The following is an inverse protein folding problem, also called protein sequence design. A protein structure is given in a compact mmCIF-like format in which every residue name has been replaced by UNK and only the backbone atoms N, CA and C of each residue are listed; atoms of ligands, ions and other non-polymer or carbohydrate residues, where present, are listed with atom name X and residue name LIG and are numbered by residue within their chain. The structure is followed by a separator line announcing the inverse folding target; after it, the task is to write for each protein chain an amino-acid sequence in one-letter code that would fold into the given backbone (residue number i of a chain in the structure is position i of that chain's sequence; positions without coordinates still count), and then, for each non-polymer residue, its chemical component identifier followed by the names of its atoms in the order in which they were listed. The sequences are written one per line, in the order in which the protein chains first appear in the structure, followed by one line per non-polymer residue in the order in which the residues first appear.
data_IF_226323752918
#
_entry.id   IF_226323752918
#
_cell.length_a   1.000
_cell.length_b   1.000
_cell.length_c   1.000
_cell.angle_alpha   90.00
_cell.angle_beta   90.00
_cell.angle_gamma   90.00
#
_symmetry.space_group_name_H-M   'P 1'
#
loop_
_entity.id
_entity.type
_entity.pdbx_description
1 polymer ?
#
# COMPACT_ATOMS: atom_id res chain seq x y z
N UNK A 1 -50.24 22.38 -38.66
CA UNK A 1 -49.55 21.21 -38.55
C UNK A 1 -47.62 21.51 -38.26
N UNK A 2 -47.32 22.16 -39.04
CA UNK A 2 -45.92 22.17 -39.40
C UNK A 2 -45.50 22.96 -38.00
N UNK A 3 -45.79 23.91 -37.49
CA UNK A 3 -45.02 24.37 -36.32
C UNK A 3 -45.43 23.91 -35.35
N UNK A 4 -46.50 22.84 -35.00
CA UNK A 4 -46.50 21.96 -34.06
C UNK A 4 -45.25 21.16 -33.63
N UNK A 5 -44.85 20.49 -34.67
CA UNK A 5 -44.14 19.12 -35.19
C UNK A 5 -43.09 19.75 -34.48
N UNK A 6 -41.95 21.12 -34.99
CA UNK A 6 -41.01 21.57 -34.65
C UNK A 6 -41.23 21.83 -33.71
N UNK A 7 -42.30 22.75 -32.93
CA UNK A 7 -42.19 23.01 -31.29
C UNK A 7 -42.06 21.72 -30.79
N UNK A 8 -42.15 20.31 -31.05
CA UNK A 8 -41.82 19.14 -30.17
C UNK A 8 -40.79 18.32 -30.46
N UNK A 9 -40.06 18.52 -31.45
CA UNK A 9 -38.34 18.37 -31.96
C UNK A 9 -37.57 19.30 -31.15
N UNK A 10 -37.81 20.41 -30.95
CA UNK A 10 -36.86 21.10 -30.31
C UNK A 10 -36.67 21.22 -28.95
N UNK A 11 -38.22 20.96 -28.11
CA UNK A 11 -38.16 20.00 -27.01
C UNK A 11 -37.33 19.41 -26.54
N UNK A 12 -37.68 17.66 -27.39
CA UNK A 12 -37.15 16.56 -27.04
C UNK A 12 -35.62 16.78 -27.85
N UNK A 13 -34.84 17.90 -28.11
CA UNK A 13 -33.41 18.16 -28.47
C UNK A 13 -33.19 18.64 -27.15
N UNK A 14 -33.47 19.51 -26.08
CA UNK A 14 -33.36 20.22 -25.40
C UNK A 14 -32.94 19.26 -24.20
N UNK A 15 -33.99 18.00 -24.34
CA UNK A 15 -34.10 17.51 -23.27
C UNK A 15 -32.87 16.40 -23.05
N UNK A 16 -32.99 16.14 -24.38
CA UNK A 16 -31.68 15.00 -24.57
C UNK A 16 -30.67 15.84 -24.36
N UNK A 17 -30.30 16.77 -24.82
CA UNK A 17 -28.73 17.67 -24.45
C UNK A 17 -28.97 17.81 -22.57
N UNK A 18 -29.43 18.08 -22.09
CA UNK A 18 -29.69 18.15 -20.60
C UNK A 18 -28.92 16.91 -20.44
N UNK A 19 -29.78 15.84 -20.38
CA UNK A 19 -29.89 14.30 -19.70
C UNK A 19 -28.27 13.91 -19.99
N UNK A 20 -27.35 14.30 -21.33
CA UNK A 20 -26.63 13.96 -21.91
C UNK A 20 -25.12 14.89 -20.45
N UNK A 21 -25.32 16.21 -20.79
CA UNK A 21 -24.60 16.94 -19.69
C UNK A 21 -24.79 16.17 -18.24
N UNK A 22 -26.17 15.88 -17.77
CA UNK A 22 -26.06 15.34 -16.48
C UNK A 22 -25.02 13.99 -16.11
N UNK A 23 -25.18 13.29 -17.47
CA UNK A 23 -24.66 12.31 -17.29
C UNK A 23 -23.32 12.08 -17.19
N UNK A 24 -22.47 12.89 -18.18
CA UNK A 24 -21.02 13.49 -18.01
C UNK A 24 -20.41 14.09 -16.89
N UNK A 25 -21.23 14.94 -15.88
CA UNK A 25 -21.03 15.00 -14.69
C UNK A 25 -21.22 14.21 -13.59
N UNK A 26 -21.56 13.19 -13.97
CA UNK A 26 -22.05 12.09 -12.77
C UNK A 26 -20.68 10.76 -12.98
N UNK A 27 -19.68 11.22 -14.26
CA UNK A 27 -19.12 10.09 -14.42
C UNK A 27 -17.61 10.28 -14.29
N UNK A 28 -17.22 11.74 -13.10
CA UNK A 28 -16.17 11.76 -13.29
C UNK A 28 -15.67 10.83 -11.80
N UNK A 29 -14.96 9.83 -11.96
CA UNK A 29 -14.44 9.10 -11.06
C UNK A 29 -13.65 10.33 -10.06
N UNK A 30 -13.71 10.17 -8.83
CA UNK A 30 -13.33 10.85 -8.03
C UNK A 30 -11.80 10.24 -7.85
N UNK A 31 -11.27 10.36 -9.05
CA UNK A 31 -9.85 9.65 -8.92
C UNK A 31 -9.14 10.60 -7.78
N UNK A 32 -8.82 9.70 -6.25
CA UNK A 32 -8.26 9.89 -5.50
C UNK A 32 -6.86 10.39 -5.96
N UNK A 33 -6.06 12.07 -5.60
CA UNK A 33 -5.13 12.23 -6.34
C UNK A 33 -4.23 11.48 -6.07
N UNK A 34 -3.36 10.46 -7.07
CA UNK A 34 -2.43 9.19 -6.66
C UNK A 34 -1.59 9.77 -5.92
N UNK A 35 -0.63 9.59 -5.13
CA UNK A 35 0.45 10.37 -4.40
C UNK A 35 1.64 10.58 -5.34
N UNK A 36 2.60 11.23 -4.98
CA UNK A 36 3.65 11.80 -5.91
C UNK A 36 4.33 10.58 -4.58
N UNK A 37 5.53 10.33 -5.94
CA UNK A 37 6.03 9.35 -5.36
C UNK A 37 8.11 9.90 -5.44
N UNK A 38 7.87 9.89 -3.80
CA UNK A 38 9.99 10.27 -3.62
C UNK A 38 11.01 9.21 -4.39
N UNK A 39 12.32 9.75 -4.52
CA UNK A 39 13.32 8.27 -4.24
C UNK A 39 13.72 8.81 -3.23
N UNK A 40 14.22 7.66 -2.63
CA UNK A 40 15.34 7.30 -1.24
C UNK A 40 15.94 6.35 -1.23
N UNK A 41 17.45 6.67 -0.79
CA UNK A 41 18.38 6.06 -0.66
C UNK A 41 18.93 5.79 0.16
N UNK A 42 19.42 4.41 0.81
CA UNK A 42 20.19 4.39 1.85
C UNK A 42 21.54 3.53 1.79
N UNK A 43 22.81 4.29 1.41
CA UNK A 43 23.76 3.50 1.05
C UNK A 43 24.45 2.37 2.49
N UNK A 44 23.93 2.02 3.59
CA UNK A 44 24.57 1.35 4.92
C UNK A 44 23.54 0.34 4.59
N UNK A 45 22.74 0.23 3.57
CA UNK A 45 22.00 -1.04 3.32
C UNK A 45 22.21 -1.23 2.17
N UNK A 46 22.54 -0.36 1.24
CA UNK A 46 22.78 -0.71 -0.09
C UNK A 46 21.13 -0.80 -0.75
N UNK A 47 20.58 -0.28 -0.48
CA UNK A 47 19.10 -0.08 -1.39
C UNK A 47 18.25 1.67 -1.64
N UNK A 48 18.03 1.57 -2.67
CA UNK A 48 16.81 2.23 -3.49
C UNK A 48 15.46 1.88 -2.94
N UNK A 49 14.44 2.79 -3.04
CA UNK A 49 12.97 2.83 -3.00
C UNK A 49 12.28 3.97 -3.04
N UNK A 50 11.02 3.88 -3.69
CA UNK A 50 10.31 5.03 -3.73
C UNK A 50 9.52 5.45 -2.63
N UNK A 51 8.83 6.62 -2.15
CA UNK A 51 7.70 6.56 -0.82
C UNK A 51 6.70 7.70 -1.10
N UNK A 52 5.74 7.55 -0.54
CA UNK A 52 4.58 8.87 -0.87
C UNK A 52 5.78 10.15 -0.73
N UNK A 53 5.33 11.54 -1.23
CA UNK A 53 6.19 12.44 -0.65
C UNK A 53 5.69 13.33 0.77
N UNK A 54 4.26 12.86 1.28
CA UNK A 54 3.91 13.42 2.62
C UNK A 54 5.00 12.34 3.51
N UNK A 55 6.02 11.40 3.34
CA UNK A 55 6.27 11.00 4.19
C UNK A 55 7.58 11.25 5.08
N UNK A 56 7.80 10.70 6.17
CA UNK A 56 8.90 11.56 6.81
C UNK A 56 9.49 10.46 6.81
N UNK A 57 10.89 10.15 6.71
CA UNK A 57 12.18 9.13 7.14
C UNK A 57 12.81 9.30 8.48
N UNK A 58 12.72 8.44 9.28
CA UNK A 58 13.35 7.88 10.63
C UNK A 58 14.50 7.40 10.34
N UNK A 59 15.18 7.51 10.76
CA UNK A 59 16.47 7.05 10.43
C UNK A 59 16.72 6.13 12.38
N UNK A 60 16.89 4.81 12.39
CA UNK A 60 16.64 4.36 13.40
C UNK A 60 18.17 4.62 13.80
N UNK A 61 18.32 4.92 14.82
CA UNK A 61 20.18 5.51 15.26
C UNK A 61 20.75 4.28 16.22
N UNK A 62 20.41 3.22 16.35
CA UNK A 62 20.74 1.93 16.79
C UNK A 62 21.61 1.83 16.20
N UNK A 63 22.86 1.87 16.26
CA UNK A 63 24.30 1.81 15.20
C UNK A 63 24.14 -0.04 15.26
N UNK A 64 23.80 -0.94 15.68
CA UNK A 64 23.59 -2.33 16.02
C UNK A 64 22.89 -2.72 14.86
N UNK A 65 21.92 -2.27 14.54
CA UNK A 65 20.88 -2.73 12.65
C UNK A 65 21.29 -1.39 12.33
N UNK A 66 21.58 -1.97 10.67
CA UNK A 66 21.10 -1.46 9.78
C UNK A 66 19.47 -1.07 9.32
N UNK A 67 18.52 -0.61 9.99
CA UNK A 67 17.37 -0.32 9.85
C UNK A 67 17.03 1.38 9.49
N UNK A 68 15.97 1.04 8.79
CA UNK A 68 15.36 2.77 8.62
C UNK A 68 14.00 2.68 8.90
N UNK A 69 13.06 3.96 9.08
CA UNK A 69 11.56 3.66 8.85
C UNK A 69 11.15 4.84 8.07
N UNK A 70 10.12 4.56 6.91
CA UNK A 70 9.62 5.53 6.50
C UNK A 70 7.81 5.52 6.82
N UNK A 71 7.26 7.07 7.21
CA UNK A 71 6.24 6.72 7.93
C UNK A 71 5.66 8.09 6.76
N UNK A 72 4.49 7.54 6.39
CA UNK A 72 3.65 8.66 5.87
C UNK A 72 2.25 9.24 6.87
N UNK A 73 2.48 9.75 7.56
CA UNK A 73 1.14 10.91 8.01
C UNK A 73 0.03 11.20 7.42
N UNK A 74 -1.05 10.24 6.66
CA UNK A 74 -2.05 11.21 6.54
C UNK A 74 -3.25 11.40 8.02
N UNK A 75 -3.76 12.97 7.96
CA UNK A 75 -4.84 13.14 8.69
C UNK A 75 -5.84 12.14 9.32
N UNK A 76 -5.88 11.47 10.28
CA UNK A 76 -6.53 10.04 11.04
C UNK A 76 -8.41 10.99 11.08
N UNK A 77 -8.30 11.86 11.14
CA UNK A 77 -9.35 12.84 10.89
C UNK A 77 -10.28 12.74 9.46
N UNK A 78 -9.66 12.55 8.72
CA UNK A 78 -9.77 12.04 7.25
C UNK A 78 -10.45 10.22 7.15
N UNK A 79 -11.49 10.17 7.32
CA UNK A 79 -12.27 8.77 7.11
C UNK A 79 -11.35 8.28 5.86
N UNK A 80 -10.67 8.64 4.96
CA UNK A 80 -10.62 8.35 3.48
C UNK A 80 -8.90 7.96 3.76
N UNK A 81 -8.32 8.68 4.54
CA UNK A 81 -6.84 8.78 4.84
C UNK A 81 -6.37 7.42 5.02
N UNK A 82 -4.91 6.70 4.81
CA UNK A 82 -4.40 6.11 4.77
C UNK A 82 -3.11 5.76 5.55
N UNK A 83 -2.62 5.67 7.05
CA UNK A 83 -1.62 5.51 7.08
C UNK A 83 -0.62 4.72 6.60
N UNK A 84 0.91 4.70 6.47
CA UNK A 84 1.75 3.51 6.20
C UNK A 84 2.95 3.89 6.96
N UNK A 85 3.17 2.58 6.93
CA UNK A 85 5.35 2.78 7.82
C UNK A 85 5.61 1.56 7.25
N UNK A 86 6.84 1.99 6.84
CA UNK A 86 7.62 0.90 5.94
C UNK A 86 8.93 0.73 7.15
N UNK A 87 9.20 0.01 7.95
CA UNK A 87 10.25 -0.22 8.34
C UNK A 87 11.60 -1.73 7.67
N UNK A 88 12.29 -1.07 7.19
CA UNK A 88 12.98 -1.82 6.85
C UNK A 88 14.76 -2.65 7.73
N UNK A 89 15.04 -3.25 7.71
CA UNK A 89 15.77 -3.97 8.34
C UNK A 89 17.05 -4.95 7.37
N UNK A 90 18.13 -4.50 7.72
CA UNK A 90 19.17 -4.89 6.72
C UNK A 90 20.13 -5.79 8.22
N UNK A 91 20.37 -6.97 7.57
CA UNK A 91 21.34 -7.83 8.18
C UNK A 91 22.66 -8.06 7.49
N UNK A 92 23.43 -7.92 8.57
CA UNK A 92 24.97 -8.49 7.51
C UNK A 92 25.06 -9.69 7.28
N UNK A 93 24.09 -10.59 6.84
CA UNK A 93 23.81 -12.19 6.98
C UNK A 93 23.21 -12.75 5.97
N UNK A 94 23.28 -13.36 5.11
CA UNK A 94 22.71 -14.61 4.59
C UNK A 94 21.94 -15.52 5.44
N UNK A 95 20.09 -15.25 5.31
CA UNK A 95 19.64 -16.18 6.65
C UNK A 95 18.45 -16.87 5.61
N UNK A 96 18.85 -18.22 6.09
CA UNK A 96 17.99 -18.83 4.45
C UNK A 96 16.07 -18.06 5.22
N UNK A 97 15.61 -17.74 3.94
CA UNK A 97 14.04 -18.08 3.68
C UNK A 97 13.27 -19.34 3.40
N UNK A 98 12.97 -19.84 4.74
CA UNK A 98 11.95 -20.89 5.05
C UNK A 98 10.96 -20.67 5.08
N UNK A 99 10.20 -22.06 5.04
CA UNK A 99 8.06 -22.41 5.38
C UNK A 99 8.67 -22.03 6.68
N UNK A 100 9.37 -22.19 7.48
CA UNK A 100 9.46 -22.13 8.92
C UNK A 100 9.95 -21.26 9.39
N UNK A 101 10.61 -20.16 8.78
CA UNK A 101 10.50 -18.41 9.20
C UNK A 101 10.05 -17.81 9.44
N UNK A 102 9.26 -17.93 8.02
CA UNK A 102 7.44 -17.08 7.58
C UNK A 102 6.47 -17.87 8.39
N UNK A 103 6.25 -18.92 8.69
CA UNK A 103 5.14 -19.25 9.59
C UNK A 103 5.77 -18.85 11.33
N UNK A 104 7.09 -18.57 11.92
CA UNK A 104 7.55 -17.93 13.10
C UNK A 104 6.94 -16.49 12.84
N UNK A 105 6.89 -15.73 11.61
CA UNK A 105 6.74 -14.61 11.12
C UNK A 105 5.08 -13.96 11.30
N UNK A 106 4.60 -15.27 10.99
CA UNK A 106 2.99 -14.85 10.66
C UNK A 106 2.50 -15.29 11.81
N UNK A 107 2.96 -16.41 13.18
CA UNK A 107 2.77 -16.54 13.87
C UNK A 107 2.98 -15.61 14.67
N UNK A 108 3.88 -14.26 15.04
CA UNK A 108 4.13 -13.68 15.47
C UNK A 108 2.97 -12.47 15.29
N UNK A 109 2.38 -12.02 14.00
CA UNK A 109 1.62 -10.95 13.76
C UNK A 109 0.36 -11.92 13.96
N UNK A 110 -0.09 -12.87 14.35
CA UNK A 110 -1.04 -14.07 14.79
C UNK A 110 -1.78 -13.46 16.67
N UNK A 111 -0.35 -12.84 17.00
CA UNK A 111 -0.60 -12.80 18.59
C UNK A 111 -2.04 -12.02 19.11
N UNK A 112 -2.37 -11.52 18.11
CA UNK A 112 -3.76 -10.77 18.44
C UNK A 112 -5.17 -11.78 17.78
N UNK A 113 -6.08 -12.07 18.68
CA UNK A 113 -7.11 -13.04 19.00
C UNK A 113 -7.63 -12.91 17.65
N UNK A 114 -7.74 -11.37 17.26
CA UNK A 114 -8.41 -11.05 16.26
C UNK A 114 -7.88 -10.56 14.62
N UNK A 115 -6.91 -10.87 14.60
CA UNK A 115 -6.12 -11.34 13.08
C UNK A 115 -6.14 -11.89 12.73
N UNK A 116 -6.27 -11.37 11.16
CA UNK A 116 -6.80 -12.47 10.25
C UNK A 116 -6.09 -12.59 9.08
N UNK A 117 -5.38 -13.84 8.38
CA UNK A 117 -4.08 -13.94 7.63
C UNK A 117 -4.93 -13.59 6.33
N UNK A 118 -4.89 -12.35 5.45
CA UNK A 118 -5.24 -11.64 4.11
C UNK A 118 -4.38 -12.20 2.92
N UNK A 119 -3.15 -12.02 3.20
CA UNK A 119 -2.36 -12.87 2.32
C UNK A 119 -1.46 -13.67 2.65
N UNK A 120 -1.48 -15.16 2.19
CA UNK A 120 -0.68 -17.11 2.93
C UNK A 120 0.70 -16.98 2.88
N UNK A 121 1.04 -17.52 3.33
CA UNK A 121 2.69 -17.30 3.43
C UNK A 121 2.94 -17.60 1.68
N UNK A 122 3.80 -16.67 0.94
CA UNK A 122 3.95 -17.06 -0.49
C UNK A 122 5.92 -16.78 -0.75
N UNK A 123 6.33 -17.53 -1.24
CA UNK A 123 7.75 -17.21 -2.12
C UNK A 123 7.52 -16.73 -3.55
N UNK A 124 6.27 -17.46 -4.34
CA UNK A 124 6.39 -16.99 -5.69
C UNK A 124 5.64 -15.77 -6.44
N UNK A 125 4.96 -15.13 -5.31
CA UNK A 125 4.18 -13.76 -5.67
C UNK A 125 4.49 -12.47 -5.57
N UNK A 126 5.98 -12.46 -4.79
CA UNK A 126 6.66 -11.45 -4.11
C UNK A 126 7.78 -11.44 -4.77
N UNK A 127 8.11 -11.01 -5.80
CA UNK A 127 9.73 -10.50 -6.15
C UNK A 127 10.71 -9.24 -6.04
N UNK A 128 11.45 -8.82 -4.99
CA UNK A 128 12.11 -7.93 -4.95
C UNK A 128 13.38 -7.54 -5.98
N UNK A 129 13.48 -6.65 -6.31
CA UNK A 129 14.54 -5.99 -7.48
C UNK A 129 15.10 -7.81 -8.11
N UNK A 130 14.09 -8.59 -8.57
CA UNK A 130 14.42 -9.66 -8.96
C UNK A 130 15.18 -11.10 -8.28
N UNK A 131 14.63 -10.84 -6.69
CA UNK A 131 14.97 -11.82 -6.22
C UNK A 131 13.58 -12.36 -5.33
N UNK A 132 13.92 -13.51 -5.36
CA UNK A 132 12.96 -14.35 -4.85
C UNK A 132 12.47 -13.57 -2.73
N UNK A 133 11.46 -13.59 -2.84
CA UNK A 133 10.73 -13.28 -1.79
C UNK A 133 9.67 -14.21 -1.02
N UNK A 134 10.04 -14.42 0.39
CA UNK A 134 8.86 -14.60 0.94
C UNK A 134 7.96 -13.56 1.44
N UNK A 135 6.62 -13.99 1.75
CA UNK A 135 5.83 -12.62 1.81
C UNK A 135 4.30 -13.55 2.89
N UNK A 136 3.67 -12.59 3.69
CA UNK A 136 2.79 -12.67 4.31
C UNK A 136 1.88 -11.87 5.13
N UNK A 137 0.39 -11.58 5.00
CA UNK A 137 -0.29 -10.17 5.17
C UNK A 137 -1.22 -10.50 6.18
N UNK A 138 -2.03 -10.15 7.22
CA UNK A 138 -2.93 -9.80 8.26
C UNK A 138 -3.58 -9.06 8.39
N UNK A 139 -4.44 -8.95 8.62
CA UNK A 139 -5.68 -7.73 8.72
C UNK A 139 -6.04 -7.82 10.68
N UNK A 140 -6.03 -6.64 11.21
CA UNK A 140 -6.89 -6.96 12.69
C UNK A 140 -7.29 -5.59 12.72
N UNK A 141 -8.34 -5.46 13.35
CA UNK A 141 -8.82 -3.91 14.22
C UNK A 141 -8.42 -3.41 14.71
N UNK A 142 -8.46 -2.09 14.91
CA UNK A 142 -8.10 -1.29 16.22
C UNK A 142 -8.80 -0.88 17.12
N UNK A 143 -8.77 -1.81 18.67
CA UNK A 143 -9.52 -1.09 19.23
C UNK A 143 -11.08 -1.84 19.04
N UNK A 144 -12.14 -1.30 19.26
CA UNK A 144 -13.64 -0.87 19.02
C UNK A 144 -14.21 -0.08 17.65
N UNK A 145 -13.24 0.59 17.17
CA UNK A 145 -13.39 1.48 15.91
C UNK A 145 -13.28 0.56 14.49
N UNK A 146 -14.14 1.39 13.45
CA UNK A 146 -14.09 0.68 12.19
C UNK A 146 -12.37 0.94 11.41
N UNK A 147 -11.11 1.01 12.45
CA UNK A 147 -10.38 1.37 11.52
C UNK A 147 -9.58 -0.31 11.99
N UNK A 148 -9.19 -0.57 10.80
CA UNK A 148 -8.06 -1.46 10.44
C UNK A 148 -6.78 -1.32 10.01
N UNK A 149 -5.66 -2.22 10.80
CA UNK A 149 -4.78 -2.14 10.53
C UNK A 149 -4.35 -3.52 9.48
N UNK A 150 -3.01 -3.39 8.51
CA UNK A 150 -2.61 -4.75 8.24
C UNK A 150 -1.06 -4.39 7.99
N UNK A 151 -0.72 -5.88 8.15
CA UNK A 151 0.87 -5.87 8.36
C UNK A 151 0.89 -7.05 7.62
N UNK A 152 2.19 -6.75 7.19
CA UNK A 152 2.44 -7.22 6.06
C UNK A 152 4.57 -7.53 6.22
N UNK A 153 5.06 -8.29 6.09
CA UNK A 153 6.42 -8.86 6.14
C UNK A 153 6.41 -9.52 4.59
N UNK A 154 7.48 -9.11 4.50
CA UNK A 154 8.47 -9.66 3.23
C UNK A 154 9.88 -9.56 3.77
N UNK A 155 10.54 -10.86 3.29
CA UNK A 155 12.03 -11.81 3.43
C UNK A 155 12.38 -11.75 2.65
N UNK A 156 13.62 -11.17 2.11
CA UNK A 156 14.65 -11.43 0.73
C UNK A 156 16.20 -11.44 0.66
N UNK A 157 16.79 -12.34 -0.22
CA UNK A 157 18.43 -12.35 0.09
C UNK A 157 18.50 -11.78 -0.73
N UNK A 158 19.69 -10.67 -0.89
CA UNK A 158 20.67 -10.23 -1.91
C UNK A 158 21.91 -9.77 -1.53
N UNK A 159 22.74 -10.34 -2.23
CA UNK A 159 24.16 -10.99 -1.65
C UNK A 159 24.39 -11.64 -0.40
N UNK A 160 24.96 -11.08 0.67
CA UNK A 160 25.48 -11.60 1.63
C UNK A 160 24.61 -11.28 2.70
N UNK A 161 23.60 -10.51 2.38
CA UNK A 161 22.31 -9.42 3.38
C UNK A 161 21.13 -10.50 3.61
N UNK A 162 20.42 -10.27 4.62
CA UNK A 162 18.82 -10.46 4.97
C UNK A 162 18.34 -9.05 4.95
N UNK A 163 17.08 -9.05 3.65
CA UNK A 163 16.56 -7.51 3.92
C UNK A 163 15.02 -8.14 4.70
N UNK A 164 14.66 -7.25 5.50
CA UNK A 164 13.04 -7.58 6.02
C UNK A 164 12.26 -6.42 5.86
N UNK A 165 11.10 -6.57 5.15
CA UNK A 165 10.44 -5.24 5.07
C UNK A 165 8.86 -5.27 6.20
N UNK A 166 9.28 -4.65 7.09
CA UNK A 166 7.93 -4.87 7.61
C UNK A 166 7.17 -3.24 7.02
N UNK A 167 5.67 -3.47 6.23
CA UNK A 167 4.80 -2.93 5.89
C UNK A 167 3.31 -2.81 7.25
N UNK A 168 3.44 -1.90 7.60
CA UNK A 168 1.72 -1.96 8.55
C UNK A 168 1.23 -0.10 7.59
N UNK A 169 -0.40 -0.58 7.89
CA UNK A 169 -1.11 0.45 6.75
C UNK A 169 -2.69 -0.16 7.78
N UNK A 170 -2.70 1.26 8.05
CA UNK A 170 -3.58 1.95 9.36
C UNK A 170 -5.19 2.42 8.36
N UNK A 171 -6.31 2.72 8.44
CA UNK A 171 -7.33 3.14 7.81
C UNK A 171 -8.15 2.48 7.71
N UNK A 172 -9.75 3.19 7.47
CA UNK A 172 -11.06 2.89 7.96
C UNK A 172 -11.90 2.24 6.70
N UNK A 173 -11.61 0.63 7.26
CA UNK A 173 -12.54 -0.56 6.57
C UNK A 173 -13.94 -0.04 5.89
N UNK A 174 -14.46 1.08 6.39
CA UNK A 174 -15.95 0.97 5.94
C UNK A 174 -15.98 2.29 4.63
N UNK A 175 -14.35 2.58 4.36
CA UNK A 175 -14.05 3.34 3.06
C UNK A 175 -14.27 2.36 1.94
N UNK A 176 -14.81 2.56 0.96
CA UNK A 176 -15.44 1.71 -0.56
C UNK A 176 -13.16 1.98 -0.67
N UNK A 177 -12.54 1.31 -1.11
CA UNK A 177 -11.06 1.33 -1.47
C UNK A 177 -10.30 0.88 -0.43
N UNK A 178 -10.40 0.64 0.38
CA UNK A 178 -9.17 0.58 2.04
C UNK A 178 -8.08 -0.93 1.22
N UNK A 179 -8.59 -2.01 1.13
CA UNK A 179 -7.80 -2.55 0.59
C UNK A 179 -7.17 -2.83 -1.32
N UNK A 180 -7.65 -1.89 -1.86
CA UNK A 180 -7.25 -1.47 -3.14
C UNK A 180 -6.46 -0.37 -2.88
N UNK A 181 -6.58 0.32 -2.00
CA UNK A 181 -5.86 1.43 -1.31
C UNK A 181 -4.32 1.04 -0.88
N UNK A 182 -4.23 -0.54 -0.26
CA UNK A 182 -3.68 -1.02 0.28
C UNK A 182 -2.65 -1.62 -0.63
N UNK A 183 -3.16 -2.50 -1.38
CA UNK A 183 -2.66 -3.13 -2.44
C UNK A 183 -1.73 -2.30 -3.35
N UNK A 184 -2.58 -0.97 -3.64
CA UNK A 184 -2.02 -0.09 -4.85
C UNK A 184 -0.40 0.24 -4.42
N UNK A 185 -0.35 0.74 -3.04
CA UNK A 185 0.78 1.41 -2.13
C UNK A 185 1.53 0.40 -1.90
N UNK A 186 1.26 -0.74 -1.30
CA UNK A 186 1.93 -2.06 -1.30
C UNK A 186 3.35 -2.67 -2.02
N UNK A 187 2.54 -2.46 -3.68
CA UNK A 187 2.95 -3.10 -5.08
C UNK A 187 3.78 -2.19 -5.77
N UNK A 188 3.07 -0.69 -5.45
CA UNK A 188 4.40 0.47 -5.56
C UNK A 188 5.62 0.38 -5.00
N UNK A 189 5.57 0.24 -3.78
CA UNK A 189 6.55 0.29 -3.20
C UNK A 189 7.92 -0.54 -3.25
N UNK A 190 6.90 -1.70 -3.08
CA UNK A 190 7.68 -3.14 -3.59
C UNK A 190 8.46 -3.42 -4.56
N UNK A 191 7.49 -2.65 -5.61
CA UNK A 191 8.44 -2.45 -7.09
C UNK A 191 9.64 -1.68 -7.49
N UNK A 192 9.15 -0.67 -6.36
CA UNK A 192 10.33 0.41 -6.59
C UNK A 192 11.52 0.00 -5.89
N UNK A 193 11.44 -0.79 -4.98
CA UNK A 193 13.05 -1.68 -4.12
C UNK A 193 14.20 -1.78 -5.29
N UNK A 194 15.14 -1.64 -5.43
CA UNK A 194 16.51 -1.74 -6.03
C UNK A 194 17.77 -1.65 -4.69
N UNK A 195 18.22 -3.18 -5.61
CA UNK A 195 19.20 -3.07 -4.43
C UNK A 195 20.62 -3.04 -4.93
N UNK A 196 21.36 -1.73 -4.77
CA UNK A 196 22.72 -1.18 -4.99
C UNK A 196 24.03 -2.37 -5.30
N UNK A 197 24.77 -2.38 -6.24
CA UNK A 197 25.42 -3.77 -6.91
C UNK A 197 26.90 -2.90 -5.72
#
# INVERSE_FOLDING_TARGET
MLKLLVGILIKILVVVTLLTFITIIIAVPSSLAQPTWEAYENNNCGISLKHPYSSDIVLDNDKSNNSFKIQSFQNLADPDSLNMTLMVSCIDKAIPITQENMELARSNLLMDSKAIVIEDISFNRTAIDAEKAGSVAISKPIGLTDIKEIDKIIETNHSDHTYIFKLNFAGNEGVSGFYNNYRYLSDNLIDSIKFSQ
#
